data_IF_045799302872
#
_entry.id   IF_045799302872
#
_cell.length_a   1.000
_cell.length_b   1.000
_cell.length_c   1.000
_cell.angle_alpha   90.00
_cell.angle_beta   90.00
_cell.angle_gamma   90.00
#
_symmetry.space_group_name_H-M   'P 1'
#
loop_
_entity.id
_entity.type
_entity.pdbx_description
1 polymer ?
#
# COMPACT_ATOMS: atom_id res chain seq x y z
N UNK A 1 42.30 3.97 -32.57
CA UNK A 1 43.77 4.31 -32.45
C UNK A 1 43.94 4.87 -34.26
N UNK A 2 44.31 5.92 -34.79
CA UNK A 2 44.74 6.95 -35.19
C UNK A 2 45.01 8.25 -34.49
N UNK A 3 46.65 8.54 -34.68
CA UNK A 3 47.26 9.36 -35.81
C UNK A 3 46.59 10.67 -35.76
N UNK A 4 47.98 12.02 -35.52
CA UNK A 4 49.15 11.92 -35.31
C UNK A 4 49.29 13.26 -34.30
N UNK A 5 49.65 13.72 -33.85
CA UNK A 5 51.37 14.00 -33.78
C UNK A 5 51.53 15.64 -34.78
N UNK A 6 52.01 16.45 -34.12
CA UNK A 6 53.63 16.94 -33.83
C UNK A 6 54.07 17.73 -33.18
N UNK A 7 55.00 18.02 -32.67
CA UNK A 7 56.37 18.87 -32.85
C UNK A 7 56.44 20.00 -32.34
N UNK A 8 56.93 20.95 -31.43
CA UNK A 8 58.30 20.84 -31.52
C UNK A 8 58.91 21.54 -30.54
N UNK A 9 60.14 21.53 -29.88
CA UNK A 9 61.60 22.30 -29.58
C UNK A 9 61.26 23.45 -28.30
N UNK A 10 61.98 23.45 -27.22
CA UNK A 10 63.06 23.61 -27.32
C UNK A 10 63.92 24.97 -26.94
N UNK A 11 64.63 25.16 -25.88
CA UNK A 11 65.26 26.03 -25.23
C UNK A 11 65.10 27.76 -25.42
N UNK A 12 65.73 28.77 -25.11
CA UNK A 12 66.88 28.42 -23.92
C UNK A 12 66.37 29.57 -22.69
N UNK A 13 67.33 29.49 -21.41
CA UNK A 13 67.80 30.24 -20.49
C UNK A 13 68.53 31.99 -20.97
N UNK A 14 67.93 32.67 -19.81
CA UNK A 14 68.58 33.62 -19.82
C UNK A 14 67.94 35.05 -19.14
N UNK A 15 67.97 35.34 -17.70
CA UNK A 15 69.03 36.01 -17.26
C UNK A 15 68.75 37.72 -17.37
N UNK A 16 68.15 38.23 -16.69
CA UNK A 16 68.65 39.88 -16.56
C UNK A 16 67.98 40.25 -15.44
N UNK A 17 68.26 40.50 -13.90
CA UNK A 17 69.30 41.59 -13.28
C UNK A 17 68.13 42.85 -13.26
N UNK A 18 67.83 43.72 -12.28
CA UNK A 18 69.02 43.89 -11.41
C UNK A 18 67.93 44.63 -9.87
N UNK A 19 68.23 44.62 -8.94
CA UNK A 19 68.26 45.55 -7.88
C UNK A 19 66.94 45.62 -7.37
N UNK A 20 66.80 45.91 -5.43
CA UNK A 20 67.52 45.87 -4.51
C UNK A 20 66.78 46.96 -3.53
N UNK A 21 66.78 46.27 -2.67
CA UNK A 21 65.90 46.69 -0.96
C UNK A 21 64.80 45.74 -0.69
N UNK A 22 64.85 45.23 0.54
CA UNK A 22 65.46 45.83 1.31
C UNK A 22 65.41 45.03 2.72
N UNK A 23 66.44 44.15 3.54
CA UNK A 23 66.00 43.29 4.68
C UNK A 23 66.02 44.30 5.81
N UNK A 24 64.63 44.11 6.18
CA UNK A 24 63.84 44.33 7.80
C UNK A 24 63.03 43.03 8.14
N UNK A 25 63.67 41.95 8.94
CA UNK A 25 63.10 41.21 9.03
C UNK A 25 62.74 41.72 10.42
N UNK A 26 60.98 41.71 11.03
CA UNK A 26 60.78 41.83 12.64
C UNK A 26 59.64 40.57 13.00
N UNK A 27 59.88 40.42 14.37
CA UNK A 27 60.18 39.27 14.93
C UNK A 27 58.36 38.60 14.90
N UNK A 28 58.78 37.33 15.18
CA UNK A 28 57.02 36.59 15.37
C UNK A 28 56.07 37.40 16.45
N UNK A 29 55.43 37.55 15.60
CA UNK A 29 53.99 37.74 16.45
C UNK A 29 53.17 36.24 16.03
N UNK A 30 52.84 35.81 17.12
CA UNK A 30 51.60 34.70 16.85
C UNK A 30 50.43 35.05 17.13
N UNK A 31 49.41 34.89 15.97
CA UNK A 31 47.95 35.14 15.76
C UNK A 31 47.22 34.26 16.04
N UNK A 32 47.27 34.07 17.71
CA UNK A 32 46.32 33.23 18.48
C UNK A 32 44.98 34.05 19.14
N UNK A 33 44.17 33.95 18.27
CA UNK A 33 42.94 34.06 18.70
C UNK A 33 42.25 33.18 20.27
N UNK A 34 41.73 33.35 20.80
CA UNK A 34 41.56 32.54 21.97
C UNK A 34 39.67 32.38 21.69
N UNK A 35 39.73 31.09 20.97
CA UNK A 35 38.37 30.05 20.78
C UNK A 35 37.33 30.13 21.75
N UNK A 36 36.48 30.76 22.07
CA UNK A 36 35.39 30.27 23.18
C UNK A 36 34.76 29.53 22.43
N UNK A 37 34.86 28.19 23.68
CA UNK A 37 34.25 27.00 23.44
C UNK A 37 32.59 27.39 24.18
N UNK A 38 31.73 27.30 23.77
CA UNK A 38 30.16 27.66 24.66
C UNK A 38 30.29 26.11 25.25
N UNK A 39 30.20 25.70 26.32
CA UNK A 39 29.76 24.84 26.62
C UNK A 39 28.38 24.03 26.56
N UNK A 40 27.91 22.76 26.20
CA UNK A 40 26.72 22.04 24.97
C UNK A 40 25.97 22.50 26.35
N UNK A 41 24.57 22.29 26.43
CA UNK A 41 23.39 22.11 27.25
C UNK A 41 23.73 20.56 27.78
N UNK A 42 23.60 20.14 29.27
CA UNK A 42 23.85 18.65 29.26
C UNK A 42 22.22 18.32 29.10
N UNK A 43 21.10 17.77 28.81
CA UNK A 43 20.18 17.61 28.88
C UNK A 43 20.14 16.23 29.38
N UNK A 44 20.50 16.48 30.35
CA UNK A 44 19.97 15.42 32.16
C UNK A 44 18.35 15.17 32.43
N UNK A 45 18.03 14.17 31.89
CA UNK A 45 16.98 13.43 32.62
C UNK A 45 15.69 14.15 32.02
N UNK A 46 15.19 13.47 31.37
CA UNK A 46 13.14 13.34 31.61
C UNK A 46 12.60 12.36 31.00
N UNK A 47 13.26 11.24 30.73
CA UNK A 47 12.96 9.87 30.05
C UNK A 47 12.14 8.90 31.22
N UNK A 48 10.89 9.73 31.72
CA UNK A 48 10.71 8.24 32.25
C UNK A 48 9.34 8.45 32.79
N UNK A 49 8.12 9.46 32.34
CA UNK A 49 6.86 9.44 32.76
C UNK A 49 5.63 9.61 31.49
N UNK A 50 6.36 9.26 30.78
CA UNK A 50 5.44 9.17 29.08
C UNK A 50 5.14 7.13 28.70
N UNK A 51 5.70 6.36 29.78
CA UNK A 51 5.89 5.08 29.01
C UNK A 51 4.11 4.80 29.90
N UNK A 52 3.54 5.31 30.77
CA UNK A 52 2.11 4.74 30.91
C UNK A 52 1.29 4.86 29.80
N UNK A 53 0.96 6.24 29.24
CA UNK A 53 0.04 6.37 28.52
C UNK A 53 0.09 5.90 27.10
N UNK A 54 1.79 4.51 26.82
CA UNK A 54 1.36 4.08 25.75
C UNK A 54 0.69 2.24 26.03
N UNK A 55 0.77 2.43 27.19
CA UNK A 55 -0.12 0.81 27.66
C UNK A 55 -1.37 1.35 27.68
N UNK A 56 -1.90 2.50 27.92
CA UNK A 56 -3.52 1.92 28.22
C UNK A 56 -4.15 2.82 26.73
N UNK A 57 -3.53 2.90 25.90
CA UNK A 57 -4.20 2.98 24.42
C UNK A 57 -3.92 1.80 23.51
N UNK A 58 -3.71 0.83 24.30
CA UNK A 58 -2.95 -0.41 23.35
C UNK A 58 -4.40 -1.91 23.85
N UNK A 59 -5.32 -0.92 24.72
CA UNK A 59 -6.38 -1.89 25.38
C UNK A 59 -7.88 -2.43 25.22
N UNK A 60 -7.67 -1.32 23.83
CA UNK A 60 -9.08 -1.41 23.29
C UNK A 60 -9.27 -1.46 21.84
N UNK A 61 -8.39 -2.52 21.39
CA UNK A 61 -8.84 -3.10 19.82
C UNK A 61 -10.40 -3.00 19.92
N UNK A 62 -11.12 -2.64 18.64
CA UNK A 62 -12.19 -3.05 18.33
C UNK A 62 -12.18 -4.50 18.26
N UNK A 63 -12.70 -5.22 18.65
CA UNK A 63 -13.38 -7.13 17.87
C UNK A 63 -14.42 -6.64 17.11
N UNK A 64 -14.05 -6.87 15.83
CA UNK A 64 -14.28 -6.84 14.45
C UNK A 64 -14.96 -8.15 15.31
N UNK A 65 -16.41 -8.32 14.79
CA UNK A 65 -17.75 -8.94 14.89
C UNK A 65 -17.71 -9.01 13.06
N UNK A 66 -18.11 -10.74 12.98
CA UNK A 66 -18.27 -10.83 11.69
C UNK A 66 -20.07 -10.40 11.37
N UNK A 67 -19.65 -9.72 10.09
CA UNK A 67 -21.65 -8.47 9.63
C UNK A 67 -21.69 -9.72 8.71
N UNK A 68 -22.83 -10.09 8.50
CA UNK A 68 -24.03 -10.56 7.26
C UNK A 68 -24.81 -9.73 6.59
N UNK A 69 -24.07 -10.02 5.32
CA UNK A 69 -24.88 -9.52 4.24
C UNK A 69 -25.80 -9.92 3.38
N UNK A 70 -27.11 -9.10 3.11
CA UNK A 70 -28.13 -10.13 2.26
C UNK A 70 -28.02 -9.74 0.88
N UNK A 71 -28.21 -10.44 -0.30
CA UNK A 71 -28.56 -9.97 -1.67
C UNK A 71 -29.58 -10.55 -2.00
N UNK A 72 -30.34 -9.90 -2.54
CA UNK A 72 -31.85 -10.17 -3.12
C UNK A 72 -32.19 -9.72 -4.58
N UNK A 73 -32.26 -10.48 -5.75
CA UNK A 73 -32.73 -9.35 -6.95
C UNK A 73 -33.81 -8.26 -6.96
N UNK A 74 -34.50 -8.20 -5.80
CA UNK A 74 -35.22 -7.04 -5.94
C UNK A 74 -35.03 -5.87 -4.97
N UNK A 75 -33.51 -6.20 -3.96
CA UNK A 75 -32.48 -5.46 -3.50
C UNK A 75 -32.16 -3.90 -4.08
N UNK A 76 -31.53 -3.53 -3.49
CA UNK A 76 -30.55 -1.80 -3.87
C UNK A 76 -29.31 -1.58 -3.60
N UNK A 77 -28.30 -1.44 -4.22
CA UNK A 77 -26.85 -1.45 -3.67
C UNK A 77 -26.29 -0.48 -3.08
N UNK A 78 -27.26 0.61 -3.30
CA UNK A 78 -27.10 1.90 -2.32
C UNK A 78 -27.38 2.07 -0.73
N UNK A 79 -28.48 0.29 -0.16
CA UNK A 79 -28.55 0.08 0.81
C UNK A 79 -27.02 -0.67 1.20
N UNK A 80 -27.61 -0.68 2.54
CA UNK A 80 -26.87 -1.07 3.93
C UNK A 80 -26.77 -2.42 3.42
N UNK A 81 -27.20 -3.19 3.61
CA UNK A 81 -27.17 -4.67 3.12
C UNK A 81 -27.36 -5.37 4.33
N UNK A 82 -27.52 -4.95 5.30
CA UNK A 82 -27.48 -5.53 6.89
C UNK A 82 -28.54 -6.31 7.46
N UNK A 83 -29.48 -6.55 6.67
CA UNK A 83 -30.91 -7.14 6.57
C UNK A 83 -31.29 -7.49 5.31
N UNK A 84 -32.62 -8.53 5.23
CA UNK A 84 -33.24 -8.57 3.86
C UNK A 84 -33.89 -7.08 3.74
N UNK A 85 -34.80 -6.01 4.65
CA UNK A 85 -35.11 -5.19 4.24
C UNK A 85 -34.08 -4.15 3.51
N UNK A 86 -33.00 -4.30 3.34
CA UNK A 86 -31.80 -3.47 2.91
C UNK A 86 -31.05 -3.85 2.03
N UNK A 87 -31.54 -5.08 1.82
CA UNK A 87 -30.42 -6.43 0.81
C UNK A 87 -30.20 -5.53 -0.57
N UNK A 88 -28.60 -5.62 -1.01
CA UNK A 88 -27.94 -5.68 -2.04
C UNK A 88 -28.54 -5.90 -3.36
N UNK A 89 -28.60 -5.49 -4.35
CA UNK A 89 -28.96 -5.99 -5.78
C UNK A 89 -28.09 -7.13 -6.13
N UNK A 90 -26.59 -6.69 -5.77
CA UNK A 90 -25.73 -7.40 -6.49
C UNK A 90 -24.51 -7.54 -5.69
N UNK A 91 -24.05 -9.13 -5.94
CA UNK A 91 -23.40 -10.13 -5.52
C UNK A 91 -22.28 -9.65 -5.12
N UNK A 92 -21.11 -8.45 -6.15
CA UNK A 92 -20.26 -7.73 -6.36
C UNK A 92 -19.97 -6.49 -5.11
N UNK A 93 -21.36 -5.87 -5.36
CA UNK A 93 -21.53 -4.97 -4.23
C UNK A 93 -21.28 -5.73 -2.57
N UNK A 94 -22.10 -6.30 -2.48
CA UNK A 94 -22.07 -7.02 -1.05
C UNK A 94 -20.56 -7.83 -0.89
N UNK A 95 -19.91 -8.24 -1.64
CA UNK A 95 -18.57 -8.57 -1.45
C UNK A 95 -17.51 -7.41 -1.81
N UNK A 96 -17.81 -6.31 -2.18
CA UNK A 96 -17.26 -4.87 -1.75
C UNK A 96 -17.67 -4.50 -0.32
N UNK A 97 -18.38 -4.27 0.43
CA UNK A 97 -18.71 -4.13 1.51
C UNK A 97 -18.05 -5.40 2.71
N UNK A 98 -17.73 -6.58 2.32
CA UNK A 98 -17.25 -7.36 3.35
C UNK A 98 -16.25 -7.17 4.00
N UNK A 99 -15.51 -6.66 5.22
CA UNK A 99 -14.43 -7.80 6.05
C UNK A 99 -13.87 -8.84 5.77
N UNK A 100 -12.88 -9.20 6.88
CA UNK A 100 -12.48 -10.91 6.40
C UNK A 100 -13.73 -11.33 7.97
N UNK A 101 -14.05 -12.28 7.67
CA UNK A 101 -15.00 -13.46 8.51
C UNK A 101 -15.88 -13.22 8.12
N UNK A 102 -16.76 -12.29 7.59
CA UNK A 102 -18.13 -11.96 7.03
C UNK A 102 -18.76 -12.44 6.38
N UNK A 103 -19.96 -12.74 6.33
CA UNK A 103 -20.97 -13.94 5.40
C UNK A 103 -21.78 -12.85 4.87
N UNK A 104 -21.94 -13.11 3.24
CA UNK A 104 -22.73 -13.09 2.06
C UNK A 104 -23.91 -13.69 2.37
N UNK A 105 -24.84 -13.75 2.39
CA UNK A 105 -26.19 -14.72 2.39
C UNK A 105 -27.29 -14.40 0.84
N UNK A 106 -27.43 -14.83 -0.36
CA UNK A 106 -27.94 -14.73 -1.39
C UNK A 106 -29.45 -15.10 -1.75
N UNK A 107 -30.53 -14.84 -1.98
CA UNK A 107 -31.60 -15.27 -2.11
C UNK A 107 -31.63 -15.56 -3.40
N UNK A 108 -33.03 -16.33 -3.37
CA UNK A 108 -33.02 -16.82 -4.63
C UNK A 108 -33.03 -16.07 -5.79
N UNK A 109 -33.11 -16.14 -7.16
CA UNK A 109 -33.00 -15.59 -8.51
C UNK A 109 -31.72 -16.28 -9.29
N UNK A 110 -31.70 -15.02 -10.17
CA UNK A 110 -30.51 -15.42 -11.16
C UNK A 110 -29.90 -14.17 -11.61
N UNK A 111 -28.72 -14.25 -10.84
CA UNK A 111 -27.99 -13.52 -11.25
C UNK A 111 -27.06 -12.86 -12.28
N UNK A 112 -27.47 -12.42 -13.54
CA UNK A 112 -26.79 -11.84 -14.42
C UNK A 112 -25.19 -11.24 -14.00
N UNK A 113 -24.25 -11.32 -14.36
CA UNK A 113 -22.95 -10.84 -13.97
C UNK A 113 -22.13 -9.93 -15.05
N UNK A 114 -22.11 -8.64 -15.26
CA UNK A 114 -21.15 -8.19 -16.37
C UNK A 114 -19.94 -7.89 -16.09
N UNK A 115 -19.32 -8.54 -14.75
CA UNK A 115 -17.76 -8.66 -14.32
C UNK A 115 -17.64 -9.37 -13.52
N UNK A 116 -16.17 -10.06 -13.32
CA UNK A 116 -16.00 -11.10 -12.35
C UNK A 116 -16.10 -10.66 -11.02
N UNK A 117 -17.10 -11.84 -10.36
CA UNK A 117 -16.95 -11.44 -8.85
C UNK A 117 -15.46 -12.21 -8.09
N UNK A 118 -14.79 -11.05 -7.78
CA UNK A 118 -13.33 -11.48 -7.11
C UNK A 118 -13.48 -11.18 -5.38
N UNK A 119 -13.26 -12.21 -5.00
CA UNK A 119 -13.34 -12.90 -3.61
C UNK A 119 -11.76 -13.13 -3.08
N UNK A 120 -11.27 -11.82 -2.51
CA UNK A 120 -10.36 -11.64 -1.94
C UNK A 120 -10.00 -12.03 -0.74
N UNK A 121 -10.68 -11.64 0.05
CA UNK A 121 -10.96 -12.06 1.43
C UNK A 121 -11.25 -13.32 1.95
N UNK A 122 -11.19 -13.41 3.24
CA UNK A 122 -11.28 -14.57 3.96
C UNK A 122 -13.44 -14.80 4.59
N UNK A 123 -13.93 -14.41 3.01
CA UNK A 123 -15.53 -13.96 3.61
C UNK A 123 -16.25 -15.80 2.94
N UNK A 124 -17.56 -16.03 3.87
CA UNK A 124 -18.09 -17.05 3.08
C UNK A 124 -19.72 -16.13 1.84
N UNK A 125 -19.34 -16.72 1.06
CA UNK A 125 -20.56 -16.18 0.31
C UNK A 125 -21.71 -17.54 -0.22
N UNK A 126 -22.60 -17.97 0.30
CA UNK A 126 -23.64 -18.54 0.48
C UNK A 126 -24.74 -18.27 -0.11
N UNK A 127 -25.57 -19.57 -1.21
CA UNK A 127 -27.63 -18.78 -1.53
C UNK A 127 -27.94 -19.35 0.04
N UNK A 128 -28.88 -18.76 -0.09
CA UNK A 128 -29.86 -18.86 1.21
C UNK A 128 -30.68 -20.31 1.16
N UNK A 129 -31.41 -20.95 -0.12
CA UNK A 129 -32.17 -21.76 -0.20
C UNK A 129 -31.17 -22.79 -1.09
N UNK A 130 -29.72 -22.96 -1.46
CA UNK A 130 -28.75 -23.65 -2.12
C UNK A 130 -29.09 -24.05 -3.66
N UNK A 131 -28.81 -24.54 -4.58
CA UNK A 131 -27.64 -24.27 -5.75
C UNK A 131 -28.74 -24.37 -6.55
N UNK A 132 -29.87 -25.08 -6.42
CA UNK A 132 -31.29 -24.56 -7.16
C UNK A 132 -31.73 -23.76 -7.43
N UNK A 133 -31.58 -22.72 -6.33
CA UNK A 133 -32.37 -21.41 -6.30
C UNK A 133 -31.57 -20.34 -6.53
N UNK A 134 -30.42 -20.16 -6.35
CA UNK A 134 -29.38 -19.09 -6.54
C UNK A 134 -28.48 -19.58 -7.60
N UNK A 135 -28.71 -18.79 -9.21
CA UNK A 135 -27.85 -18.94 -10.07
C UNK A 135 -27.27 -17.58 -10.61
N UNK A 136 -26.04 -18.27 -10.62
CA UNK A 136 -25.01 -16.81 -11.07
C UNK A 136 -24.70 -17.36 -12.38
N UNK A 137 -24.63 -16.28 -13.15
CA UNK A 137 -24.69 -16.31 -14.79
C UNK A 137 -23.58 -15.58 -15.72
N UNK A 138 -22.83 -16.01 -15.96
CA UNK A 138 -21.85 -15.45 -16.99
C UNK A 138 -22.06 -14.67 -18.04
N UNK A 139 -23.08 -15.29 -18.14
CA UNK A 139 -23.51 -14.75 -19.89
C UNK A 139 -22.53 -15.00 -20.85
N UNK A 140 -21.98 -16.14 -21.03
CA UNK A 140 -20.80 -15.94 -22.14
C UNK A 140 -19.62 -15.46 -22.35
N UNK A 141 -19.92 -14.41 -20.97
CA UNK A 141 -18.66 -13.66 -21.46
C UNK A 141 -17.66 -13.08 -20.32
N UNK A 142 -17.74 -13.79 -19.44
CA UNK A 142 -16.79 -13.29 -18.34
C UNK A 142 -17.07 -14.28 -16.67
N UNK A 143 -15.68 -14.57 -16.36
CA UNK A 143 -15.53 -15.47 -15.17
C UNK A 143 -16.12 -14.82 -14.30
N UNK A 144 -17.00 -16.26 -13.37
CA UNK A 144 -18.32 -15.89 -12.87
C UNK A 144 -17.85 -15.59 -11.27
N UNK A 145 -16.47 -16.36 -11.33
CA UNK A 145 -15.66 -16.31 -9.46
C UNK A 145 -14.56 -16.23 -9.82
N UNK A 146 -14.00 -15.14 -8.94
CA UNK A 146 -12.13 -15.41 -8.86
C UNK A 146 -12.06 -15.48 -7.25
N UNK A 147 -11.13 -16.48 -6.45
CA UNK A 147 -11.45 -16.90 -5.25
C UNK A 147 -9.66 -16.82 -5.11
N UNK A 148 -9.02 -16.04 -4.17
CA UNK A 148 -7.65 -15.92 -4.14
C UNK A 148 -7.53 -16.25 -2.57
N UNK A 149 -8.01 -16.52 -1.76
CA UNK A 149 -7.95 -16.67 -0.12
C UNK A 149 -8.39 -17.98 0.15
N UNK A 150 -7.42 -18.11 1.13
CA UNK A 150 -7.51 -19.88 1.70
C UNK A 150 -9.02 -19.93 2.76
N UNK A 151 -9.29 -18.64 3.46
CA UNK A 151 -10.79 -18.93 4.13
C UNK A 151 -12.12 -18.60 3.09
N UNK A 152 -11.42 -18.22 1.84
CA UNK A 152 -12.81 -18.12 1.09
C UNK A 152 -13.95 -19.19 0.95
N UNK A 153 -15.13 -19.26 1.09
CA UNK A 153 -16.12 -20.12 0.44
C UNK A 153 -17.19 -19.87 -0.26
N UNK A 154 -17.29 -20.20 -1.07
CA UNK A 154 -18.20 -20.13 -2.20
C UNK A 154 -19.43 -21.48 -1.84
N UNK A 155 -20.40 -20.83 -1.49
CA UNK A 155 -21.02 -22.24 -1.30
C UNK A 155 -22.99 -22.29 -1.53
N UNK A 156 -23.42 -23.28 -2.24
CA UNK A 156 -25.11 -23.22 -2.98
C UNK A 156 -25.18 -22.76 -3.91
N UNK A 157 -24.51 -22.62 -4.77
CA UNK A 157 -24.50 -21.67 -6.25
C UNK A 157 -24.61 -22.85 -7.86
N UNK A 158 -25.48 -22.43 -8.43
CA UNK A 158 -25.17 -22.95 -9.94
C UNK A 158 -24.75 -21.62 -10.80
N UNK A 159 -23.52 -22.40 -10.68
CA UNK A 159 -22.58 -21.48 -11.56
C UNK A 159 -22.82 -21.46 -13.21
N UNK A 160 -23.50 -21.07 -14.08
CA UNK A 160 -23.44 -20.88 -15.17
C UNK A 160 -22.62 -19.91 -16.28
N UNK A 161 -22.98 -20.22 -17.60
CA UNK A 161 -22.37 -19.57 -18.52
C UNK A 161 -20.94 -18.51 -18.26
N UNK A 162 -20.04 -18.81 -17.72
CA UNK A 162 -18.75 -18.57 -17.50
C UNK A 162 -18.18 -18.77 -18.33
N UNK A 163 -16.91 -17.58 -18.65
CA UNK A 163 -16.43 -17.44 -19.75
C UNK A 163 -15.21 -16.56 -19.50
N UNK A 164 -13.81 -17.37 -19.98
CA UNK A 164 -12.65 -16.95 -19.85
C UNK A 164 -12.07 -16.86 -21.07
N UNK A 165 -11.29 -15.91 -21.64
CA UNK A 165 -10.79 -16.01 -23.10
C UNK A 165 -9.27 -16.44 -22.84
N UNK A 166 -8.73 -16.40 -21.43
CA UNK A 166 -7.76 -16.78 -21.36
C UNK A 166 -7.02 -17.38 -20.06
N UNK A 167 -6.73 -18.71 -19.68
CA UNK A 167 -6.60 -18.93 -18.47
C UNK A 167 -5.30 -18.69 -17.96
N UNK A 168 -5.50 -18.27 -16.34
CA UNK A 168 -4.14 -17.93 -15.63
C UNK A 168 -3.13 -19.00 -15.45
#
# INVERSE_FOLDING_TARGET
>A
MADQAQRLAGHPARRGTNARATLSAWPGGACHAPRVVKPAPRFAGLATRFAWLIVLALACAPMASATDYFVATNGSDAAAGTSWATALLTISNAVAKTASDDTVTVSNGTYNITNQISITNGITVQSLNGATNAIVNGGGSVRCFYVSHTNAVVDGFTITNGYLASGN
#
